data_IF_996600402072
#
_entry.id   IF_996600402072
#
_cell.length_a   1.000
_cell.length_b   1.000
_cell.length_c   1.000
_cell.angle_alpha   90.00
_cell.angle_beta   90.00
_cell.angle_gamma   90.00
#
_symmetry.space_group_name_H-M   'P 1'
#
loop_
_entity.id
_entity.type
_entity.pdbx_description
1 polymer ?
#
# COMPACT_ATOMS: atom_id res chain seq x y z
N UNK A 1 15.17 -4.03 16.05
CA UNK A 1 15.52 -2.01 16.09
C UNK A 1 14.27 -1.56 16.79
N UNK A 2 13.96 -1.23 17.40
CA UNK A 2 12.70 0.14 17.22
C UNK A 2 12.71 1.01 16.65
N UNK A 3 11.93 1.93 16.28
CA UNK A 3 12.04 2.95 15.49
C UNK A 3 12.81 4.05 16.58
N UNK A 4 12.74 4.36 17.82
CA UNK A 4 13.30 4.97 18.73
C UNK A 4 15.17 4.45 18.75
N UNK A 5 15.42 3.76 18.61
CA UNK A 5 16.94 3.16 18.37
C UNK A 5 17.49 3.87 16.85
N UNK A 6 16.89 3.95 16.15
CA UNK A 6 17.10 4.44 14.79
C UNK A 6 17.16 6.31 14.63
N UNK A 7 16.13 6.71 15.23
CA UNK A 7 16.32 7.78 15.13
C UNK A 7 17.54 8.77 16.45
N UNK A 8 17.68 7.54 17.07
CA UNK A 8 19.22 8.27 17.81
C UNK A 8 20.03 8.39 17.55
N UNK A 9 20.49 7.31 16.44
CA UNK A 9 21.63 7.57 15.46
C UNK A 9 21.64 8.32 14.45
N UNK A 10 20.66 8.74 14.14
CA UNK A 10 20.34 9.53 12.66
C UNK A 10 20.99 10.92 12.77
N UNK A 11 20.98 11.61 14.14
CA UNK A 11 22.09 12.65 14.20
C UNK A 11 23.62 12.57 14.05
N UNK A 12 24.06 11.34 14.19
CA UNK A 12 25.20 11.27 14.64
C UNK A 12 25.63 11.10 12.62
N UNK A 13 24.96 10.57 12.17
CA UNK A 13 25.22 10.04 10.86
C UNK A 13 25.13 11.41 9.88
N UNK A 14 24.10 12.20 10.55
CA UNK A 14 23.83 13.91 9.73
C UNK A 14 25.07 14.86 9.65
N UNK A 15 26.00 14.60 11.07
CA UNK A 15 26.68 16.22 11.02
C UNK A 15 27.91 15.20 10.46
N UNK A 16 28.42 13.69 10.38
CA UNK A 16 29.58 13.55 9.65
C UNK A 16 29.38 13.45 7.89
N UNK A 17 28.05 13.87 7.61
CA UNK A 17 27.78 13.81 6.17
C UNK A 17 27.87 15.02 5.98
N UNK A 18 27.24 16.27 6.42
CA UNK A 18 27.39 17.70 6.96
C UNK A 18 28.99 17.77 6.07
N UNK A 19 30.04 17.62 7.66
CA UNK A 19 31.28 17.83 6.81
C UNK A 19 31.54 17.26 6.05
N UNK A 20 31.26 16.36 4.92
CA UNK A 20 31.50 16.22 3.78
C UNK A 20 30.72 17.22 2.08
N UNK A 21 29.64 17.93 2.79
CA UNK A 21 29.27 18.54 1.41
C UNK A 21 27.88 17.48 1.48
N UNK A 22 27.46 16.43 1.75
CA UNK A 22 26.30 15.33 1.29
C UNK A 22 25.01 16.19 2.38
N UNK A 23 24.08 16.29 1.73
CA UNK A 23 22.63 16.43 2.27
C UNK A 23 21.71 15.01 2.59
N UNK A 24 21.77 15.07 2.95
CA UNK A 24 20.94 13.88 3.75
C UNK A 24 19.55 14.26 3.99
N UNK A 25 18.74 13.05 3.29
CA UNK A 25 17.45 13.98 3.40
C UNK A 25 16.66 12.21 3.83
N UNK A 26 15.59 12.36 5.23
CA UNK A 26 15.10 11.18 5.67
C UNK A 26 13.77 11.04 5.01
N UNK A 27 13.01 9.90 4.65
CA UNK A 27 11.88 10.34 4.26
C UNK A 27 11.48 8.98 5.39
N UNK A 28 10.88 9.43 6.81
CA UNK A 28 10.50 8.03 7.98
C UNK A 28 8.48 7.68 7.27
N UNK A 29 8.51 6.58 7.03
CA UNK A 29 7.53 5.98 6.84
C UNK A 29 6.88 5.28 7.70
N UNK A 30 6.04 5.63 8.59
CA UNK A 30 5.07 5.06 9.84
C UNK A 30 4.07 4.68 9.68
N UNK A 31 3.52 3.58 10.38
CA UNK A 31 2.20 3.43 10.55
C UNK A 31 1.41 3.75 11.59
N UNK A 32 -0.29 3.76 10.93
CA UNK A 32 -1.22 4.49 11.94
C UNK A 32 -1.14 4.34 13.56
N UNK A 33 0.25 3.71 14.02
CA UNK A 33 -0.08 3.62 15.31
C UNK A 33 0.95 4.07 15.84
N UNK A 34 1.89 5.18 15.24
CA UNK A 34 2.88 5.60 15.43
C UNK A 34 2.51 7.38 15.55
N UNK A 35 1.44 8.04 15.58
CA UNK A 35 1.17 8.96 15.41
C UNK A 35 1.54 10.13 16.61
N UNK A 36 1.70 9.49 17.56
CA UNK A 36 1.65 10.13 18.76
C UNK A 36 3.39 10.22 19.02
N UNK A 37 4.11 9.80 18.30
CA UNK A 37 5.83 9.69 18.13
C UNK A 37 6.07 11.11 18.28
N UNK A 38 5.69 12.03 17.70
CA UNK A 38 6.60 12.85 17.42
C UNK A 38 6.64 14.20 19.17
N UNK A 39 4.84 14.03 19.59
CA UNK A 39 4.74 14.38 20.87
C UNK A 39 5.40 13.86 21.89
N UNK A 40 5.72 12.64 21.64
CA UNK A 40 6.51 11.81 22.87
C UNK A 40 7.69 11.67 23.00
N UNK A 41 8.23 11.91 21.27
CA UNK A 41 9.81 12.60 21.55
C UNK A 41 10.17 14.27 22.25
N UNK A 42 9.24 14.83 22.13
CA UNK A 42 8.97 16.40 22.47
C UNK A 42 9.12 16.80 23.32
N UNK A 43 8.38 15.96 24.29
CA UNK A 43 8.18 15.57 25.98
C UNK A 43 9.08 14.93 26.79
N UNK A 44 9.89 14.25 25.55
CA UNK A 44 11.15 13.28 26.38
C UNK A 44 12.60 13.55 25.95
N UNK A 45 13.15 14.99 25.66
CA UNK A 45 13.76 15.33 25.63
C UNK A 45 14.57 15.22 23.99
N UNK A 46 13.62 14.85 22.82
CA UNK A 46 13.93 14.33 21.58
C UNK A 46 13.60 15.91 20.81
N UNK A 47 13.20 16.60 21.80
CA UNK A 47 12.44 17.22 20.33
C UNK A 47 13.21 18.30 19.21
N UNK A 48 15.03 18.26 19.26
CA UNK A 48 15.49 18.45 18.44
C UNK A 48 15.55 17.84 17.18
N UNK A 49 15.33 16.15 17.37
CA UNK A 49 15.43 15.44 16.85
C UNK A 49 13.82 14.89 15.83
N UNK A 50 13.02 15.58 16.58
CA UNK A 50 11.58 15.53 16.31
C UNK A 50 11.31 16.81 15.20
N UNK A 51 11.53 17.80 15.49
CA UNK A 51 11.93 19.13 14.81
C UNK A 51 12.99 19.51 13.89
N UNK A 52 13.32 17.87 13.43
CA UNK A 52 14.64 17.60 12.26
C UNK A 52 14.10 16.99 11.18
N UNK A 53 13.31 15.88 11.63
CA UNK A 53 12.71 14.78 11.05
C UNK A 53 11.55 14.52 10.79
N UNK A 54 10.61 15.41 11.70
CA UNK A 54 9.13 14.79 11.46
C UNK A 54 8.66 16.13 11.64
N UNK A 55 9.19 17.47 10.87
CA UNK A 55 8.42 18.68 10.78
C UNK A 55 7.54 18.47 10.14
N UNK A 56 7.35 18.13 8.88
CA UNK A 56 6.06 18.09 7.53
C UNK A 56 5.99 16.52 7.88
N UNK A 57 4.08 15.81 7.57
CA UNK A 57 4.29 14.85 7.73
C UNK A 57 2.94 14.92 6.47
N UNK A 58 2.72 14.04 5.11
CA UNK A 58 1.81 14.06 4.23
C UNK A 58 1.26 12.51 4.89
N UNK A 59 -0.08 12.70 4.63
CA UNK A 59 -0.87 11.07 4.91
C UNK A 59 -0.47 10.22 3.76
N UNK A 60 -0.11 8.65 3.56
CA UNK A 60 0.12 8.34 2.42
C UNK A 60 -1.11 7.70 1.98
N UNK A 61 -2.31 8.10 0.95
CA UNK A 61 -3.20 7.23 0.91
C UNK A 61 -3.41 5.86 0.43
N UNK A 62 -4.37 5.04 0.52
CA UNK A 62 -4.81 4.04 -0.57
C UNK A 62 -5.26 4.42 -1.72
N UNK A 63 -5.52 2.97 -2.42
CA UNK A 63 -6.31 3.36 -3.68
C UNK A 63 -7.68 3.72 -3.67
N UNK A 64 -7.92 5.01 -4.47
CA UNK A 64 -9.34 5.65 -4.19
C UNK A 64 -10.32 5.43 -5.66
N UNK A 65 -9.64 5.09 -6.30
CA UNK A 65 -10.86 4.83 -7.90
C UNK A 65 -10.07 4.00 -8.78
N UNK A 66 -11.10 3.75 -9.09
CA UNK A 66 -11.22 2.28 -10.08
C UNK A 66 -9.74 2.69 -11.10
N UNK A 67 -9.10 3.75 -12.05
CA UNK A 67 -8.56 4.49 -13.00
C UNK A 67 -7.23 3.96 -12.10
N UNK A 68 -6.78 4.56 -10.66
CA UNK A 68 -5.55 4.23 -9.87
C UNK A 68 -5.50 3.51 -10.11
N UNK A 69 -6.56 2.63 -9.61
CA UNK A 69 -6.47 0.51 -9.23
C UNK A 69 -6.00 0.42 -10.80
N UNK A 70 -6.53 0.36 -11.94
CA UNK A 70 -6.03 -0.18 -13.12
C UNK A 70 -4.67 0.32 -13.67
N UNK A 71 -4.22 1.88 -13.11
CA UNK A 71 -2.80 1.99 -13.33
C UNK A 71 -2.27 1.02 -12.89
N UNK A 72 -2.22 1.28 -11.45
CA UNK A 72 -1.58 0.32 -10.16
C UNK A 72 -1.51 -1.88 -11.28
N UNK A 73 -2.76 -1.83 -11.75
CA UNK A 73 -2.67 -3.10 -12.21
C UNK A 73 -2.50 -3.30 -13.22
N UNK A 74 -2.05 -1.92 -14.09
CA UNK A 74 -1.40 -2.00 -15.25
C UNK A 74 0.35 -2.27 -15.83
N UNK A 75 1.21 -2.47 -13.88
CA UNK A 75 1.72 -2.30 -13.60
C UNK A 75 2.69 -3.92 -13.78
N UNK A 76 1.77 -4.75 -13.98
CA UNK A 76 2.15 -6.05 -14.53
C UNK A 76 1.93 -6.36 -15.63
N UNK A 77 1.25 -5.79 -16.46
CA UNK A 77 1.23 -5.53 -17.90
C UNK A 77 2.13 -5.12 -18.94
N UNK A 78 2.44 -3.85 -18.31
CA UNK A 78 3.61 -3.44 -19.34
C UNK A 78 4.67 -3.09 -18.30
N UNK A 79 4.65 -2.47 -17.38
CA UNK A 79 5.45 -1.71 -16.02
C UNK A 79 6.56 -2.74 -15.56
N UNK A 80 6.36 -4.29 -15.73
CA UNK A 80 7.46 -5.31 -14.70
C UNK A 80 8.09 -6.10 -16.42
N UNK A 81 9.41 -6.58 -15.84
CA UNK A 81 9.74 -7.69 -17.06
C UNK A 81 10.06 -9.36 -15.74
N UNK A 82 9.54 -10.11 -16.29
CA UNK A 82 9.71 -10.94 -15.93
C UNK A 82 9.45 -12.63 -16.51
N UNK A 83 10.39 -13.22 -16.81
CA UNK A 83 12.12 -13.51 -16.05
C UNK A 83 12.68 -12.15 -16.59
N UNK A 84 13.95 -11.79 -15.53
CA UNK A 84 14.73 -10.68 -16.11
C UNK A 84 15.59 -10.86 -16.90
N UNK A 85 15.72 -10.13 -18.44
CA UNK A 85 15.83 -10.23 -19.51
C UNK A 85 15.09 -10.87 -20.51
N UNK A 86 14.26 -11.65 -20.25
CA UNK A 86 13.37 -11.95 -21.35
C UNK A 86 12.54 -10.71 -22.30
N UNK A 87 12.17 -9.68 -21.56
CA UNK A 87 11.13 -8.73 -22.64
C UNK A 87 9.73 -8.84 -22.63
N UNK A 88 9.25 -10.11 -21.49
CA UNK A 88 8.15 -10.36 -21.55
C UNK A 88 7.80 -9.44 -20.08
N UNK A 89 6.64 -9.08 -20.65
CA UNK A 89 5.57 -8.55 -18.80
C UNK A 89 5.69 -9.76 -17.87
N UNK A 90 5.45 -9.23 -16.45
CA UNK A 90 5.36 -9.99 -15.49
C UNK A 90 3.79 -10.82 -15.73
N UNK A 91 2.95 -10.37 -16.30
CA UNK A 91 1.58 -11.11 -16.74
C UNK A 91 2.01 -11.87 -17.63
N UNK A 92 2.54 -11.51 -18.58
CA UNK A 92 3.22 -12.71 -19.66
C UNK A 92 3.94 -13.77 -19.34
N UNK A 93 5.09 -13.56 -18.31
CA UNK A 93 5.67 -14.54 -18.03
C UNK A 93 5.28 -15.66 -17.16
N UNK A 94 4.41 -15.02 -16.11
CA UNK A 94 3.34 -16.38 -14.79
C UNK A 94 2.30 -16.48 -15.99
N UNK A 95 1.40 -16.16 -16.95
CA UNK A 95 0.06 -16.65 -17.59
C UNK A 95 0.66 -16.44 -19.47
N UNK A 96 1.43 -17.47 -20.00
CA UNK A 96 1.23 -17.07 -21.44
C UNK A 96 0.25 -17.29 -22.19
N UNK A 97 -0.55 -18.56 -21.64
CA UNK A 97 -1.60 -18.78 -22.35
C UNK A 97 -2.40 -17.49 -22.33
N UNK A 98 -2.80 -17.53 -20.69
CA UNK A 98 -4.19 -16.28 -20.72
C UNK A 98 -3.52 -15.40 -21.41
N UNK A 99 -2.30 -14.45 -21.36
CA UNK A 99 -1.85 -13.52 -22.20
C UNK A 99 -2.19 -13.57 -23.66
N UNK A 100 -2.46 -14.67 -24.21
CA UNK A 100 -2.29 -14.81 -25.83
C UNK A 100 -3.93 -15.09 -26.08
N UNK A 101 -4.69 -14.99 -25.10
CA UNK A 101 -5.81 -15.21 -25.24
C UNK A 101 -6.43 -13.85 -25.08
N UNK A 102 -5.71 -12.48 -24.65
CA UNK A 102 -5.97 -11.63 -24.68
C UNK A 102 -5.97 -10.79 -22.96
N UNK A 103 -6.17 -11.66 -21.95
CA UNK A 103 -5.89 -11.39 -20.43
C UNK A 103 -4.75 -10.40 -20.19
N UNK A 104 -5.46 -9.33 -19.67
CA UNK A 104 -4.84 -8.42 -18.90
C UNK A 104 -5.19 -7.93 -17.45
N UNK A 105 -4.40 -7.93 -16.49
CA UNK A 105 -4.47 -7.57 -15.29
C UNK A 105 -5.86 -6.12 -14.51
N UNK A 106 -4.93 -5.38 -15.86
CA UNK A 106 -5.73 -3.53 -15.99
C UNK A 106 -7.33 -4.08 -15.71
N UNK A 107 -7.59 -4.60 -17.17
CA UNK A 107 -8.91 -5.23 -17.54
C UNK A 107 -10.00 -5.40 -16.11
N UNK A 108 -9.60 -5.62 -14.95
CA UNK A 108 -10.17 -6.84 -13.98
C UNK A 108 -9.99 -5.88 -12.60
N UNK A 109 -9.76 -4.13 -13.06
CA UNK A 109 -9.75 -3.32 -11.94
C UNK A 109 -10.95 -3.03 -11.57
N UNK A 110 -12.13 -3.08 -12.23
CA UNK A 110 -13.61 -2.78 -11.68
C UNK A 110 -13.75 -4.18 -10.95
N UNK A 111 -13.81 -4.90 -11.53
CA UNK A 111 -14.28 -6.39 -10.46
C UNK A 111 -13.24 -6.43 -9.13
N UNK A 112 -12.13 -6.20 -8.90
CA UNK A 112 -11.32 -6.08 -7.86
C UNK A 112 -11.89 -4.87 -6.45
N UNK A 113 -12.07 -3.29 -7.42
CA UNK A 113 -12.77 -2.00 -6.87
C UNK A 113 -13.94 -2.81 -5.99
N UNK A 114 -14.45 -3.13 -6.52
CA UNK A 114 -16.29 -3.61 -5.92
C UNK A 114 -16.09 -4.50 -4.90
N UNK A 115 -15.54 -5.55 -5.45
CA UNK A 115 -15.35 -6.58 -4.48
C UNK A 115 -14.61 -6.33 -2.65
N UNK A 116 -13.45 -5.23 -3.31
CA UNK A 116 -13.22 -4.61 -2.08
C UNK A 116 -14.04 -3.54 -1.38
N UNK A 117 -14.92 -3.17 -1.99
CA UNK A 117 -16.16 -1.61 -1.36
C UNK A 117 -16.77 -3.06 -1.02
N UNK A 118 -17.31 -4.21 -1.60
CA UNK A 118 -18.34 -4.51 -0.69
C UNK A 118 -17.74 -5.55 0.50
N UNK A 119 -16.23 -5.75 0.63
CA UNK A 119 -15.35 -6.77 1.43
C UNK A 119 -15.63 -5.48 2.84
N UNK A 120 -16.07 -4.33 2.94
CA UNK A 120 -15.74 -3.36 4.21
C UNK A 120 -17.03 -4.26 5.74
N UNK A 121 -15.97 -3.76 6.82
CA UNK A 121 -16.80 -4.24 8.00
C UNK A 121 -18.04 -3.38 7.90
N UNK A 122 -19.09 -3.87 8.61
CA UNK A 122 -20.63 -3.13 8.94
C UNK A 122 -20.09 -1.77 9.84
N UNK A 123 -21.23 -1.13 9.00
CA UNK A 123 -20.78 0.64 9.68
C UNK A 123 -19.33 1.05 9.19
N UNK A 124 -18.50 0.94 8.54
CA UNK A 124 -17.60 1.55 8.36
C UNK A 124 -17.47 2.70 8.02
N UNK A 125 -16.36 3.28 8.95
CA UNK A 125 -16.50 5.08 9.39
C UNK A 125 -14.97 5.81 8.92
N UNK A 126 -14.24 4.72 8.14
CA UNK A 126 -13.05 5.24 7.45
C UNK A 126 -13.19 5.82 6.06
N UNK A 127 -12.13 6.35 5.40
CA UNK A 127 -12.05 6.70 4.17
C UNK A 127 -12.61 5.75 3.36
N UNK A 128 -12.79 6.07 2.01
CA UNK A 128 -12.74 5.04 0.83
C UNK A 128 -11.61 5.07 -0.14
N UNK A 129 -10.58 4.50 1.16
CA UNK A 129 -8.84 4.40 0.14
C UNK A 129 -8.94 2.97 0.48
N UNK A 130 -8.23 2.00 -0.18
CA UNK A 130 -7.65 0.83 -0.10
C UNK A 130 -6.10 0.18 0.15
N UNK A 131 -5.83 -0.47 1.21
CA UNK A 131 -4.66 -0.74 1.47
C UNK A 131 -3.87 -1.57 -0.02
N UNK A 132 -2.73 -0.75 -0.19
CA UNK A 132 -1.93 -1.58 -1.42
C UNK A 132 -1.61 -2.93 -1.24
N UNK A 133 -2.03 -3.45 0.20
CA UNK A 133 -1.29 -5.03 0.64
C UNK A 133 -2.72 -5.78 -0.09
N UNK A 134 -4.00 -4.80 0.12
CA UNK A 134 -4.97 -6.02 -0.30
C UNK A 134 -4.78 -6.35 -2.09
N UNK A 135 -4.73 -5.24 -2.61
CA UNK A 135 -4.33 -5.08 -3.99
C UNK A 135 -3.29 -6.05 -4.36
N UNK A 136 -1.82 -6.10 -4.06
CA UNK A 136 -1.11 -6.98 -3.86
C UNK A 136 -1.25 -8.40 -3.91
N UNK A 137 -1.85 -8.70 -2.78
CA UNK A 137 -2.18 -9.93 -2.30
C UNK A 137 -3.43 -10.46 -3.22
N UNK A 138 -4.25 -9.98 -3.30
CA UNK A 138 -5.68 -10.20 -4.69
C UNK A 138 -4.84 -10.62 -5.77
N UNK A 139 -4.11 -9.45 -6.65
CA UNK A 139 -3.44 -9.69 -8.00
C UNK A 139 -2.40 -10.99 -7.91
N UNK A 140 -1.70 -11.32 -6.64
CA UNK A 140 -0.75 -12.27 -6.83
C UNK A 140 -1.84 -13.83 -6.72
N UNK A 141 -2.56 -13.58 -5.86
CA UNK A 141 -3.57 -14.89 -5.43
C UNK A 141 -4.13 -15.41 -7.02
N UNK A 142 -4.69 -14.44 -7.79
CA UNK A 142 -5.30 -14.97 -9.08
C UNK A 142 -4.08 -15.17 -10.48
N UNK A 143 -3.19 -14.31 -10.12
CA UNK A 143 -1.81 -14.28 -11.31
C UNK A 143 -1.40 -16.33 -11.16
N UNK A 144 -1.08 -16.39 -9.70
CA UNK A 144 -0.88 -17.97 -9.26
C UNK A 144 -2.10 -18.98 -9.37
N UNK A 145 -3.32 -18.64 -9.46
CA UNK A 145 -4.16 -19.63 -9.67
C UNK A 145 -4.26 -19.59 -11.46
N UNK A 146 -4.06 -18.86 -11.83
CA UNK A 146 -3.91 -19.08 -13.79
C UNK A 146 -2.74 -19.55 -13.97
N UNK A 147 -1.40 -19.30 -13.63
CA UNK A 147 -0.27 -20.00 -13.36
C UNK A 147 -0.21 -21.73 -13.13
N UNK A 148 -1.06 -22.12 -11.96
CA UNK A 148 -1.35 -23.50 -11.85
C UNK A 148 -2.60 -23.95 -12.43
N UNK A 149 -2.96 -23.21 -13.96
CA UNK A 149 -3.66 -23.90 -14.84
C UNK A 149 -5.35 -23.54 -14.98
N UNK A 150 -5.81 -22.41 -14.09
CA UNK A 150 -6.90 -22.37 -13.93
C UNK A 150 -7.24 -21.36 -15.30
N UNK A 151 -8.28 -21.13 -15.49
CA UNK A 151 -9.15 -20.21 -16.48
C UNK A 151 -9.11 -18.63 -15.64
N UNK A 152 -8.68 -17.92 -16.38
CA UNK A 152 -8.87 -16.42 -16.02
C UNK A 152 -10.47 -15.53 -15.68
N UNK A 153 -11.08 -16.30 -16.34
CA UNK A 153 -12.38 -16.11 -16.41
C UNK A 153 -13.27 -16.52 -14.90
N UNK A 154 -12.48 -17.30 -14.75
CA UNK A 154 -13.74 -17.70 -13.20
C UNK A 154 -12.46 -17.73 -12.34
N UNK A 155 -11.42 -17.22 -12.27
CA UNK A 155 -10.65 -16.59 -11.09
C UNK A 155 -10.67 -15.16 -11.16
N UNK A 156 -11.25 -14.65 -12.01
CA UNK A 156 -11.57 -13.34 -11.96
C UNK A 156 -13.35 -13.04 -12.08
N UNK A 157 -14.02 -14.16 -11.62
CA UNK A 157 -15.35 -13.95 -11.63
C UNK A 157 -15.56 -12.86 -10.46
N UNK A 158 -16.81 -11.99 -10.27
CA UNK A 158 -17.07 -11.07 -9.22
C UNK A 158 -17.03 -12.10 -7.41
N UNK A 159 -17.41 -13.45 -7.99
CA UNK A 159 -17.30 -14.19 -6.69
C UNK A 159 -15.98 -14.67 -6.41
N UNK A 160 -15.24 -14.85 -7.17
CA UNK A 160 -13.57 -15.32 -6.96
C UNK A 160 -12.82 -13.97 -6.28
N UNK A 161 -13.53 -12.90 -6.69
CA UNK A 161 -12.95 -11.87 -6.42
C UNK A 161 -12.93 -11.19 -5.12
N UNK A 162 -14.57 -11.48 -4.45
CA UNK A 162 -14.78 -11.62 -3.28
C UNK A 162 -14.01 -12.41 -2.25
N UNK A 163 -14.22 -14.07 -2.47
CA UNK A 163 -13.13 -14.86 -2.05
C UNK A 163 -11.87 -14.26 -2.09
N UNK A 164 -11.14 -14.13 -3.05
CA UNK A 164 -10.01 -13.60 -2.62
C UNK A 164 -9.34 -12.37 -1.69
N UNK A 165 -10.14 -11.24 -1.67
CA UNK A 165 -10.38 -10.26 -0.69
C UNK A 165 -10.31 -10.62 0.56
N UNK A 166 -11.58 -11.14 0.61
CA UNK A 166 -11.86 -11.81 1.96
C UNK A 166 -10.60 -12.58 2.61
N UNK A 167 -9.79 -13.42 1.47
CA UNK A 167 -8.92 -14.13 2.44
C UNK A 167 -7.53 -13.64 2.10
N UNK A 168 -6.99 -12.12 1.83
CA UNK A 168 -5.72 -11.29 1.96
C UNK A 168 -5.70 -10.85 3.49
N UNK A 169 -7.60 -11.07 3.93
CA UNK A 169 -7.64 -10.17 5.56
C UNK A 169 -7.83 -8.54 4.89
N UNK A 170 -8.78 -8.79 4.36
CA UNK A 170 -9.00 -7.47 4.09
C UNK A 170 -10.05 -6.86 5.14
N UNK A 171 -11.38 -7.67 5.62
CA UNK A 171 -12.20 -7.10 6.47
C UNK A 171 -11.18 -6.46 7.43
N UNK A 172 -10.13 -7.64 8.49
CA UNK A 172 -9.23 -7.18 9.30
C UNK A 172 -8.50 -5.77 9.59
N UNK A 173 -8.01 -5.57 7.98
CA UNK A 173 -7.34 -4.30 8.41
C UNK A 173 -8.02 -2.85 7.92
N UNK A 174 -9.17 -3.18 7.00
CA UNK A 174 -10.63 -2.15 7.31
C UNK A 174 -10.91 -1.59 8.57
N UNK A 175 -11.32 -2.87 9.52
CA UNK A 175 -11.90 -2.46 11.31
C UNK A 175 -10.67 -2.28 11.53
N UNK A 176 -9.56 -2.08 11.60
CA UNK A 176 -8.62 -0.98 11.74
C UNK A 176 -8.69 0.23 11.41
N UNK A 177 -8.95 0.45 10.28
CA UNK A 177 -9.24 1.99 9.19
C UNK A 177 -10.03 2.55 10.31
N UNK A 178 -11.31 1.98 10.38
CA UNK A 178 -12.48 1.80 10.86
C UNK A 178 -12.25 2.63 12.21
N UNK A 179 -11.77 1.80 12.61
CA UNK A 179 -11.44 1.98 14.40
C UNK A 179 -10.36 3.23 15.12
N UNK A 180 -10.28 3.93 13.98
CA UNK A 180 -9.03 4.78 13.90
C UNK A 180 -9.49 6.25 13.52
N UNK A 181 -10.05 5.84 12.38
CA UNK A 181 -10.83 7.05 11.62
C UNK A 181 -11.19 8.26 12.29
N UNK A 182 -12.43 8.34 13.43
CA UNK A 182 -12.83 9.20 14.26
C UNK A 182 -11.61 10.39 14.70
N UNK A 183 -10.37 9.58 15.08
CA UNK A 183 -9.27 10.56 15.49
C UNK A 183 -8.75 11.16 14.30
N UNK A 184 -8.74 10.91 12.88
CA UNK A 184 -7.89 11.50 11.72
C UNK A 184 -8.82 12.77 11.22
N UNK A 185 -10.13 12.11 11.50
CA UNK A 185 -10.77 13.93 11.24
C UNK A 185 -10.89 14.80 12.35
N UNK A 186 -11.01 14.62 13.45
CA UNK A 186 -10.22 15.71 14.58
C UNK A 186 -8.60 16.39 13.91
N UNK A 187 -7.94 16.03 12.75
CA UNK A 187 -6.38 15.92 13.04
C UNK A 187 -6.82 17.25 11.52
N UNK A 188 -7.57 16.66 10.75
CA UNK A 188 -7.73 17.34 9.05
C UNK A 188 -8.33 18.69 9.48
N UNK A 189 -8.95 18.59 10.26
CA UNK A 189 -10.06 19.99 10.80
C UNK A 189 -9.34 20.90 11.50
N UNK A 190 -7.99 20.91 12.18
CA UNK A 190 -7.04 21.49 12.60
C UNK A 190 -6.00 22.59 11.75
N UNK A 191 -5.55 22.00 10.58
CA UNK A 191 -4.91 22.42 9.48
C UNK A 191 -5.07 23.24 8.75
N UNK A 192 -7.34 23.21 8.41
CA UNK A 192 -7.42 24.51 7.52
C UNK A 192 -8.00 25.45 8.10
#
# INVERSE_FOLDING_TARGET
>A
MCAHDLYRQLPYGFNTLAERLVRLCVFSIASMQFFDEPMGMALSGGAHVAARFMLTSEPFHGVRSTEELAYVMAGYDRGTEWPRGSGLSFTQGVAPDAWDRGFRMEHHAEGLMKAMSEGLPSRYQGPMEFPMKTVAQSCRNVLLRIAGGADWRDVTSPQSWQKVVAGCGHMALMSMVSAVAPRLRQRSGKFA
#
